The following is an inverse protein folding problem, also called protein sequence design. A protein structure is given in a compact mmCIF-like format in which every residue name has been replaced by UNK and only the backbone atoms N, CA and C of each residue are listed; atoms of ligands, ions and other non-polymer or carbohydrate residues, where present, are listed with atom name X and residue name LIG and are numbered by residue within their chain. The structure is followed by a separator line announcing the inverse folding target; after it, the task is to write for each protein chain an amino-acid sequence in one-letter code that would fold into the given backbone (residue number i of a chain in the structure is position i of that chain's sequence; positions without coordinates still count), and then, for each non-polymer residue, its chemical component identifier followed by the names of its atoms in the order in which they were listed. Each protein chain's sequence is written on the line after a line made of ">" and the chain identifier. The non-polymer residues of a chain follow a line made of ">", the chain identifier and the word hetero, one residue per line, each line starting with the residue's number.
data_IF_403069308778
#
_entry.id   IF_403069308778
#
_cell.length_a   1.000
_cell.length_b   1.000
_cell.length_c   1.000
_cell.angle_alpha   90.00
_cell.angle_beta   90.00
_cell.angle_gamma   90.00
#
_symmetry.space_group_name_H-M   'P 1'
#
loop_
_entity.id
_entity.type
_entity.pdbx_description
1 polymer ?
#
# COMPACT_ATOMS: atom_id res chain seq x y z
N UNK A 1 -8.40 11.20 -2.50
CA UNK A 1 -7.37 9.92 -2.66
C UNK A 1 -6.53 9.73 -1.63
N UNK A 2 -6.05 10.80 -1.56
CA UNK A 2 -4.82 10.89 -0.45
C UNK A 2 -5.14 10.84 1.40
N UNK A 3 -6.21 10.91 1.27
CA UNK A 3 -7.02 10.86 2.83
C UNK A 3 -6.49 9.52 3.68
N UNK A 4 -6.66 8.75 2.98
CA UNK A 4 -6.52 7.23 3.59
C UNK A 4 -4.72 7.07 3.93
N UNK A 5 -4.03 7.25 3.03
CA UNK A 5 -2.75 7.17 3.10
C UNK A 5 -2.11 8.51 4.11
N UNK A 6 -2.40 9.69 4.58
CA UNK A 6 -2.80 10.77 5.33
C UNK A 6 -3.07 9.68 6.96
N UNK A 7 -4.33 9.21 6.84
CA UNK A 7 -4.65 8.63 8.30
C UNK A 7 -3.75 7.76 8.49
N UNK A 8 -2.86 7.26 7.63
CA UNK A 8 -1.99 5.74 7.98
C UNK A 8 -0.77 6.43 8.25
N UNK A 9 -0.30 7.14 7.80
CA UNK A 9 1.14 7.61 8.34
C UNK A 9 0.78 8.46 10.16
N UNK A 10 -0.65 8.92 9.87
CA UNK A 10 -0.73 9.30 11.33
C UNK A 10 -0.94 8.23 12.35
N UNK A 11 -1.77 7.21 12.03
CA UNK A 11 -1.76 6.33 12.92
C UNK A 11 -0.76 5.50 12.80
N UNK A 12 0.47 5.55 12.37
CA UNK A 12 1.87 4.91 12.40
C UNK A 12 2.52 5.35 13.37
N UNK A 13 2.29 6.69 13.19
CA UNK A 13 3.18 7.80 14.20
C UNK A 13 2.53 7.30 15.72
N UNK A 14 1.15 7.46 16.13
CA UNK A 14 0.78 7.28 17.37
C UNK A 14 1.22 6.29 17.71
N UNK A 15 1.27 4.89 16.92
CA UNK A 15 0.97 3.49 17.51
C UNK A 15 2.89 3.69 17.76
N UNK A 16 3.65 4.26 17.17
CA UNK A 16 5.19 4.47 17.14
C UNK A 16 5.49 5.32 18.56
N UNK A 17 4.47 6.14 18.99
CA UNK A 17 4.16 7.27 20.10
C UNK A 17 5.08 8.20 19.29
N UNK A 18 5.15 8.54 18.14
CA UNK A 18 6.47 9.59 17.77
C UNK A 18 7.32 8.92 17.13
N UNK A 19 7.61 7.18 17.07
CA UNK A 19 8.91 6.92 16.46
C UNK A 19 8.87 6.05 15.64
N UNK A 20 8.64 6.18 14.07
CA UNK A 20 8.96 5.66 13.05
C UNK A 20 10.73 4.87 12.84
N UNK A 21 11.15 3.29 13.19
CA UNK A 21 12.13 2.87 12.40
C UNK A 21 11.43 2.17 10.78
N UNK A 22 12.89 1.86 10.46
CA UNK A 22 12.13 1.30 9.17
C UNK A 22 11.83 0.24 9.18
N UNK A 23 12.16 -0.79 10.42
CA UNK A 23 10.97 -2.12 10.50
C UNK A 23 9.85 -1.64 11.01
N UNK A 24 9.62 -1.00 11.76
CA UNK A 24 8.16 -0.59 12.17
C UNK A 24 7.60 -0.06 10.65
N UNK A 25 8.05 1.22 10.01
CA UNK A 25 7.82 1.11 8.69
C UNK A 25 6.91 0.01 7.61
N UNK A 26 7.87 -1.02 8.18
CA UNK A 26 7.72 -2.60 7.12
C UNK A 26 7.00 -2.84 7.62
N UNK A 27 7.24 -3.06 8.97
CA UNK A 27 5.52 -4.24 9.82
C UNK A 27 4.45 -4.02 9.23
N UNK A 28 4.42 -2.43 9.33
CA UNK A 28 3.39 -1.35 9.85
C UNK A 28 2.51 -1.65 8.32
N UNK A 29 3.30 -1.02 7.08
CA UNK A 29 3.02 -1.45 5.60
C UNK A 29 2.39 -2.83 5.29
N UNK A 30 2.90 -3.52 5.79
CA UNK A 30 2.86 -4.78 5.40
C UNK A 30 1.48 -5.61 6.21
N UNK A 31 1.39 -5.05 7.31
CA UNK A 31 -0.01 -5.43 8.32
C UNK A 31 -1.07 -4.76 7.05
N UNK A 32 -0.98 -3.70 6.96
CA UNK A 32 -1.98 -2.63 6.71
C UNK A 32 -2.22 -3.20 4.84
N UNK A 33 -1.45 -3.20 4.10
CA UNK A 33 -1.78 -3.77 2.89
C UNK A 33 -2.35 -5.47 2.78
N UNK A 34 -1.83 -6.06 3.99
CA UNK A 34 -2.89 -6.91 4.22
C UNK A 34 -4.36 -7.08 3.62
N UNK A 35 -4.75 -6.19 4.49
CA UNK A 35 -6.30 -6.16 4.42
C UNK A 35 -6.91 -4.45 3.20
N UNK A 36 -5.91 -3.51 3.35
CA UNK A 36 -6.03 -2.83 2.03
C UNK A 36 -5.09 -2.34 1.38
N UNK A 37 -4.91 -2.66 0.30
CA UNK A 37 -3.66 -2.32 -1.00
C UNK A 37 -4.19 -0.77 -1.64
N UNK A 38 -2.88 -0.12 -0.88
CA UNK A 38 -2.66 1.33 -1.57
C UNK A 38 -2.13 0.96 -2.88
N UNK A 39 -2.91 2.38 -3.55
CA UNK A 39 -2.36 2.60 -5.10
C UNK A 39 -1.54 3.24 -5.02
N UNK A 40 -0.60 3.31 -6.11
CA UNK A 40 0.64 3.44 -6.59
C UNK A 40 0.56 4.92 -6.26
N UNK A 41 -0.38 5.77 -6.89
CA UNK A 41 -0.19 7.00 -6.40
C UNK A 41 -0.07 7.28 -4.92
N UNK A 42 -1.25 6.60 -4.02
CA UNK A 42 -0.86 6.79 -2.40
C UNK A 42 0.23 6.56 -2.13
N UNK A 43 1.18 5.39 -2.34
CA UNK A 43 2.24 4.90 -2.08
C UNK A 43 3.41 5.66 -2.42
N UNK A 44 3.47 6.83 -3.09
CA UNK A 44 4.25 7.63 -3.56
C UNK A 44 4.25 9.02 -2.76
N UNK A 45 3.13 8.98 -1.72
CA UNK A 45 2.93 10.23 -1.07
C UNK A 45 3.07 9.92 0.56
N UNK A 46 3.36 8.88 0.38
CA UNK A 46 3.69 8.55 2.19
C UNK A 46 4.88 9.39 2.56
N UNK A 47 6.17 9.10 2.05
CA UNK A 47 6.70 10.26 2.43
C UNK A 47 6.74 11.68 2.84
N UNK A 48 6.24 12.04 2.08
CA UNK A 48 6.01 13.45 2.51
C UNK A 48 4.46 13.60 2.91
N UNK A 49 3.40 12.93 3.70
CA UNK A 49 2.76 12.64 4.20
C UNK A 49 2.49 12.40 5.73
N UNK A 50 4.20 11.43 5.81
CA UNK A 50 4.79 11.33 7.26
C UNK A 50 5.63 12.32 7.51
N UNK A 51 6.25 12.86 6.38
CA UNK A 51 7.05 14.30 7.16
C UNK A 51 5.91 15.26 7.45
N UNK A 52 4.92 15.40 7.10
CA UNK A 52 3.86 16.39 7.43
C UNK A 52 2.96 15.51 8.76
N UNK A 53 2.73 14.71 8.81
CA UNK A 53 2.05 14.47 10.19
C UNK A 53 3.18 14.45 11.29
N UNK A 54 4.48 14.06 10.87
CA UNK A 54 5.30 14.58 12.10
C UNK A 54 5.64 15.92 12.35
N UNK A 55 5.59 16.73 11.84
CA UNK A 55 5.49 18.55 12.01
C UNK A 55 4.06 18.85 13.01
N UNK A 56 3.18 18.05 12.10
CA UNK A 56 1.57 18.55 12.79
C UNK A 56 1.72 17.81 14.46
N UNK A 57 2.08 16.75 14.10
CA UNK A 57 2.09 15.62 15.79
C UNK A 57 3.26 16.86 16.80
N UNK A 58 4.20 17.36 16.41
CA UNK A 58 5.21 18.10 17.43
C UNK A 58 4.68 19.57 17.47
N UNK A 59 3.90 20.20 16.70
CA UNK A 59 2.87 20.99 16.80
C UNK A 59 1.96 21.21 18.06
N UNK A 60 1.74 20.13 17.63
CA UNK A 60 0.40 19.73 18.57
C UNK A 60 0.98 19.48 20.33
N UNK A 61 2.02 18.61 20.59
CA UNK A 61 2.96 18.96 21.60
C UNK A 61 3.49 19.87 22.21
N UNK A 62 4.17 20.59 21.32
CA UNK A 62 4.65 22.20 21.55
C UNK A 62 3.22 23.24 22.53
N UNK A 63 1.87 22.75 21.52
CA UNK A 63 1.33 23.56 22.46
C UNK A 63 0.75 22.75 23.79
N UNK A 64 0.61 22.00 23.47
CA UNK A 64 0.20 21.23 24.81
C UNK A 64 0.86 21.09 26.38
N UNK A 65 2.49 21.32 26.15
CA UNK A 65 3.18 21.36 26.66
C UNK A 65 3.68 22.89 27.47
N UNK A 66 2.85 23.86 26.81
CA UNK A 66 2.89 25.27 27.15
C UNK A 66 2.20 25.49 28.24
N UNK A 67 1.26 24.39 28.51
CA UNK A 67 0.02 24.48 29.79
C UNK A 67 0.41 23.36 30.95
N UNK A 68 1.28 22.19 30.56
CA UNK A 68 1.66 21.24 31.34
C UNK A 68 2.92 21.90 33.17
N UNK A 69 2.35 21.22 33.94
CA UNK A 69 3.08 21.38 34.69
C UNK A 69 3.93 20.30 35.27
N UNK A 70 4.51 19.22 34.04
CA UNK A 70 5.47 18.22 33.63
C UNK A 70 5.19 18.14 32.79
N UNK A 71 7.01 18.47 32.07
CA UNK A 71 6.99 18.55 30.69
C UNK A 71 8.18 17.30 30.52
N UNK A 72 8.04 16.73 30.88
CA UNK A 72 9.60 15.41 30.71
C UNK A 72 8.85 14.60 29.80
N UNK A 73 7.52 14.33 29.80
CA UNK A 73 6.98 13.03 28.85
C UNK A 73 6.54 13.84 27.58
N UNK A 74 6.24 15.17 27.37
CA UNK A 74 6.40 15.97 26.08
C UNK A 74 7.65 16.29 25.08
N UNK A 75 8.72 16.08 26.57
CA UNK A 75 10.01 16.63 25.99
C UNK A 75 10.72 14.98 25.23
N UNK A 76 10.46 13.74 25.59
CA UNK A 76 10.61 12.29 25.57
C UNK A 76 9.99 12.55 23.73
N UNK A 77 8.29 12.69 23.84
CA UNK A 77 7.82 12.64 22.84
C UNK A 77 8.47 13.47 21.50
N UNK A 78 8.23 14.98 21.59
CA UNK A 78 9.22 15.57 21.25
C UNK A 78 10.97 15.26 20.02
N UNK A 79 11.53 14.31 21.45
CA UNK A 79 12.67 13.87 20.57
C UNK A 79 12.14 12.63 19.70
N UNK A 80 11.45 11.82 20.65
CA UNK A 80 10.94 10.76 19.49
C UNK A 80 10.68 11.25 18.03
N UNK A 81 9.92 12.46 17.89
CA UNK A 81 9.35 12.82 16.81
C UNK A 81 10.69 13.38 15.51
N UNK A 82 12.04 14.17 16.07
CA UNK A 82 12.89 14.45 15.75
C UNK A 82 13.58 13.33 14.95
N UNK A 83 13.57 12.44 15.92
CA UNK A 83 14.20 11.29 15.53
C UNK A 83 13.71 10.54 14.18
N UNK A 84 12.78 10.88 14.15
CA UNK A 84 11.89 10.54 13.13
C UNK A 84 12.48 10.96 11.85
N UNK A 85 11.74 12.53 12.14
CA UNK A 85 12.56 13.34 11.20
C UNK A 85 13.68 12.91 10.48
N UNK A 86 14.62 12.92 11.43
CA UNK A 86 15.86 12.45 10.68
C UNK A 86 16.26 11.28 10.40
N UNK A 87 15.53 10.53 10.86
CA UNK A 87 15.53 9.39 9.96
C UNK A 87 14.88 9.04 8.53
N UNK A 88 13.62 9.81 8.48
CA UNK A 88 13.18 10.02 7.46
C UNK A 88 13.66 10.68 6.14
N UNK A 89 15.13 11.64 6.42
CA UNK A 89 15.90 12.38 5.92
C UNK A 89 17.42 11.47 5.01
N UNK A 90 17.71 10.44 6.08
CA UNK A 90 18.64 9.55 5.94
C UNK A 90 17.93 7.95 4.71
N UNK A 91 17.00 7.71 5.38
CA UNK A 91 16.21 6.54 4.73
C UNK A 91 16.12 6.31 3.07
N UNK A 92 16.57 5.64 2.45
CA UNK A 92 16.02 5.65 1.47
C UNK A 92 14.51 4.96 0.99
N UNK A 93 13.81 5.98 1.21
CA UNK A 93 12.13 5.89 1.45
C UNK A 93 11.80 5.37 -0.13
N UNK A 94 12.22 5.41 -1.16
CA UNK A 94 12.07 5.17 -2.69
C UNK A 94 11.93 3.25 -2.74
N UNK A 95 13.34 2.91 -1.90
CA UNK A 95 13.83 1.28 -1.43
C UNK A 95 12.36 0.61 -0.57
N UNK A 96 12.27 1.65 0.06
CA UNK A 96 11.03 1.56 1.12
C UNK A 96 9.30 1.31 0.50
N UNK A 97 8.70 1.95 -0.43
CA UNK A 97 8.10 1.89 -1.01
C UNK A 97 7.84 0.88 -2.20
N UNK A 98 8.91 0.60 -3.22
CA UNK A 98 8.84 -0.22 -4.00
C UNK A 98 8.80 -1.38 -3.04
N UNK A 99 9.64 -1.87 -1.80
CA UNK A 99 9.67 -3.11 -1.50
C UNK A 99 7.82 -3.53 -0.70
N UNK A 100 7.15 -2.05 -0.20
CA UNK A 100 6.00 -2.02 0.11
C UNK A 100 4.71 -2.30 -1.50
N UNK A 101 5.46 -1.80 -2.12
CA UNK A 101 4.42 -2.35 -3.54
C UNK A 101 4.16 -3.57 -3.92
N UNK A 102 2.26 -4.01 -3.58
CA UNK A 102 1.49 -4.96 -3.93
C UNK A 102 1.63 -5.30 -5.25
N UNK A 103 1.18 -4.39 -5.95
CA UNK A 103 1.27 -3.98 -7.34
C UNK A 103 2.71 -4.59 -8.39
N UNK A 104 3.77 -4.36 -7.68
CA UNK A 104 5.14 -4.40 -7.94
C UNK A 104 5.54 -5.63 -8.06
N UNK A 105 5.24 -6.40 -6.32
CA UNK A 105 5.80 -7.96 -5.85
C UNK A 105 4.37 -8.40 -7.41
N UNK A 106 3.27 -8.60 -7.58
CA UNK A 106 2.92 -9.43 -8.26
C UNK A 106 2.87 -9.31 -9.71
N UNK A 107 3.86 -8.61 -10.14
CA UNK A 107 4.60 -8.39 -11.32
C UNK A 107 5.78 -9.33 -11.63
N UNK A 108 6.45 -9.38 -10.41
CA UNK A 108 7.79 -10.62 -10.24
C UNK A 108 7.12 -11.88 -10.68
N UNK A 109 6.17 -12.25 -10.42
CA UNK A 109 5.44 -13.51 -10.97
C UNK A 109 5.34 -13.72 -12.51
N UNK A 110 5.88 -12.92 -13.16
CA UNK A 110 6.42 -12.79 -14.68
C UNK A 110 6.49 -14.19 -14.92
N UNK A 111 6.32 -15.48 -16.06
CA UNK A 111 6.76 -16.60 -15.79
C UNK A 111 7.89 -16.83 -16.67
N UNK A 112 8.55 -15.45 -17.44
CA UNK A 112 9.59 -15.47 -17.88
C UNK A 112 10.69 -14.99 -16.89
N UNK A 113 10.37 -14.37 -15.63
CA UNK A 113 11.19 -14.29 -14.49
C UNK A 113 11.70 -12.88 -15.45
N UNK A 114 11.56 -12.10 -16.41
CA UNK A 114 12.35 -11.09 -16.88
C UNK A 114 11.92 -9.46 -16.35
N UNK A 115 10.46 -9.54 -15.57
CA UNK A 115 10.62 -8.48 -15.27
C UNK A 115 11.04 -8.93 -13.78
N UNK A 116 11.37 -9.29 -13.02
CA UNK A 116 12.35 -8.94 -11.91
C UNK A 116 14.08 -8.31 -11.75
N UNK A 117 14.67 -8.92 -13.49
CA UNK A 117 15.78 -8.77 -13.78
C UNK A 117 15.41 -7.05 -14.16
N UNK A 118 14.75 -6.48 -14.61
CA UNK A 118 14.64 -4.87 -15.25
C UNK A 118 15.34 -4.48 -14.27
N UNK A 119 16.02 -3.26 -14.84
CA UNK A 119 16.21 -2.22 -13.72
C UNK A 119 15.58 -1.26 -13.67
N UNK A 120 15.37 -0.02 -12.61
CA UNK A 120 14.41 0.48 -11.88
C UNK A 120 13.23 1.35 -13.45
N UNK A 121 13.79 2.40 -13.56
CA UNK A 121 13.18 2.76 -15.17
C UNK A 121 12.25 2.13 -15.96
N UNK A 122 12.85 0.79 -15.95
CA UNK A 122 11.58 -0.28 -17.15
C UNK A 122 10.74 -0.51 -16.05
N UNK A 123 11.14 -0.79 -14.62
CA UNK A 123 9.81 -1.36 -13.68
C UNK A 123 8.87 -0.28 -13.54
N UNK A 124 9.51 0.59 -13.42
CA UNK A 124 8.66 2.10 -13.42
C UNK A 124 7.74 1.87 -14.63
N UNK A 125 7.75 1.94 -15.84
CA UNK A 125 7.25 1.72 -16.85
C UNK A 125 6.19 0.95 -16.69
N UNK A 126 6.54 -0.10 -16.63
CA UNK A 126 5.21 -1.30 -16.30
C UNK A 126 4.47 -0.94 -15.78
N UNK A 127 4.95 -0.70 -14.19
CA UNK A 127 3.89 -0.39 -13.44
C UNK A 127 2.74 1.04 -13.78
N UNK A 128 3.57 1.88 -14.14
CA UNK A 128 2.57 3.27 -14.86
C UNK A 128 1.43 2.39 -15.87
N UNK A 129 1.89 1.71 -16.76
CA UNK A 129 1.37 0.75 -17.89
C UNK A 129 0.31 0.15 -17.26
N UNK A 130 0.22 -0.55 -15.90
CA UNK A 130 -0.50 -1.39 -15.06
C UNK A 130 -1.48 -0.50 -14.94
N UNK A 131 -0.89 0.48 -13.83
CA UNK A 131 -2.09 1.82 -13.51
C UNK A 131 -2.92 2.31 -14.62
N UNK A 132 -2.68 2.92 -15.71
CA UNK A 132 -3.40 3.23 -16.56
C UNK A 132 -4.42 2.22 -17.02
N UNK A 133 -4.16 1.10 -17.10
CA UNK A 133 -4.72 0.09 -18.34
C UNK A 133 -5.90 -0.52 -16.67
N UNK A 134 -5.55 -0.66 -15.23
CA UNK A 134 -6.74 -1.01 -14.33
C UNK A 134 -7.32 0.04 -13.83
N UNK A 135 -6.92 1.49 -14.81
CA UNK A 135 -8.03 2.55 -14.06
C UNK A 135 -8.89 2.61 -15.82
N UNK A 136 -8.33 2.32 -16.74
CA UNK A 136 -9.49 2.06 -17.88
C UNK A 136 -10.26 1.09 -17.63
N UNK A 137 -10.05 0.08 -16.89
CA UNK A 137 -10.89 -1.64 -16.44
C UNK A 137 -11.88 -1.20 -15.37
N UNK A 138 -11.99 -0.12 -15.02
CA UNK A 138 -12.02 0.33 -13.50
C UNK A 138 -11.54 -0.84 -12.51
N UNK A 139 -10.64 -1.28 -12.64
CA UNK A 139 -10.00 -2.08 -11.35
C UNK A 139 -9.15 -1.95 -10.48
N UNK A 140 -8.45 -2.09 -9.22
CA UNK A 140 -7.24 -2.07 -8.56
C UNK A 140 -6.02 -2.62 -9.34
N UNK A 141 -5.05 -1.91 -9.05
CA UNK A 141 -3.42 -2.29 -9.65
C UNK A 141 -3.17 -3.54 -9.77
N UNK A 142 -3.12 -3.74 -8.19
CA UNK A 142 -2.66 -4.91 -8.05
C UNK A 142 -4.17 -6.12 -8.38
N UNK A 143 -5.27 -6.60 -8.68
CA UNK A 143 -5.82 -7.10 -9.41
C UNK A 143 -5.67 -7.20 -10.63
N UNK A 144 -5.28 -5.91 -11.17
CA UNK A 144 -5.05 -6.12 -12.47
C UNK A 144 -3.56 -6.63 -13.33
N UNK A 145 -3.20 -6.59 -11.88
CA UNK A 145 -1.38 -7.08 -12.10
C UNK A 145 -1.30 -8.55 -12.16
N UNK A 146 -2.09 -9.02 -11.06
CA UNK A 146 -2.49 -10.89 -11.04
C UNK A 146 -3.26 -11.06 -12.10
N UNK A 147 -4.07 -10.57 -12.39
CA UNK A 147 -4.53 -11.13 -14.01
C UNK A 147 -3.85 -10.97 -15.48
N UNK A 148 -2.78 -10.31 -15.38
CA UNK A 148 -2.10 -9.77 -16.04
C UNK A 148 -0.87 -10.86 -16.19
N UNK A 149 -0.55 -11.44 -14.95
CA UNK A 149 0.58 -12.69 -14.72
C UNK A 149 -0.01 -13.86 -15.19
N UNK A 150 -1.36 -14.45 -14.61
CA UNK A 150 -2.15 -15.66 -14.97
C UNK A 150 -2.54 -15.74 -16.71
N UNK A 151 -2.59 -14.29 -17.09
CA UNK A 151 -2.86 -14.41 -19.05
C UNK A 151 -1.30 -14.57 -19.16
N UNK A 152 -0.67 -14.28 -18.99
CA UNK A 152 1.12 -14.61 -19.29
C UNK A 152 1.39 -15.98 -19.14
N UNK A 153 1.22 -16.34 -17.93
CA UNK A 153 1.38 -17.77 -17.53
C UNK A 153 0.54 -18.94 -18.32
N UNK A 154 -0.32 -18.69 -18.60
CA UNK A 154 -1.77 -19.94 -19.41
C UNK A 154 -0.87 -19.86 -21.24
N UNK A 155 -0.37 -18.75 -21.35
CA UNK A 155 0.34 -18.69 -22.84
C UNK A 155 1.75 -19.00 -22.82
N UNK A 156 2.20 -18.67 -21.46
CA UNK A 156 3.94 -19.27 -21.90
C UNK A 156 4.62 -17.55 -22.29
N UNK A 157 4.16 -16.41 -21.88
CA UNK A 157 4.69 -15.02 -22.31
C UNK A 157 5.11 -14.44 -21.42
N UNK A 158 5.69 -13.59 -22.00
CA UNK A 158 6.23 -12.38 -20.92
C UNK A 158 4.90 -11.67 -20.78
N UNK A 159 4.70 -10.78 -19.67
CA UNK A 159 4.01 -9.88 -19.10
C UNK A 159 3.75 -8.93 -20.08
N UNK A 160 5.16 -7.75 -20.37
CA UNK A 160 5.23 -7.19 -21.36
C UNK A 160 4.74 -7.04 -22.83
N UNK A 161 4.14 -8.22 -23.27
CA UNK A 161 3.73 -8.28 -24.26
C UNK A 161 2.10 -8.18 -24.51
N UNK A 162 1.66 -8.02 -22.97
CA UNK A 162 -0.22 -7.68 -23.13
C UNK A 162 0.29 -5.78 -22.85
N UNK A 163 1.11 -5.76 -21.94
CA UNK A 163 1.52 -4.35 -21.80
C UNK A 163 1.63 -3.38 -23.10
N UNK A 164 2.88 -3.86 -23.53
CA UNK A 164 3.21 -2.67 -24.81
C UNK A 164 2.93 -3.56 -26.44
N UNK A 165 1.69 -3.47 -26.73
CA UNK A 165 1.77 -4.27 -27.66
C UNK A 165 2.36 -3.56 -29.25
N UNK A 166 3.27 -4.18 -30.22
CA UNK A 166 3.59 -3.96 -31.15
C UNK A 166 2.78 -3.00 -32.35
N UNK A 167 3.30 -2.09 -33.24
CA UNK A 167 2.89 -1.39 -33.79
C UNK A 167 1.85 -2.22 -34.65
N UNK A 168 0.84 -2.48 -34.87
CA UNK A 168 0.22 -3.18 -36.18
C UNK A 168 -1.09 -3.43 -35.54
N UNK A 169 -0.76 -4.36 -34.01
CA UNK A 169 -1.47 -5.52 -33.53
C UNK A 169 -2.91 -4.77 -32.70
N UNK A 170 -3.78 -4.12 -33.36
CA UNK A 170 -4.91 -3.48 -33.00
C UNK A 170 -6.00 -5.06 -32.78
N UNK A 171 -5.05 -5.98 -31.98
CA UNK A 171 -6.16 -7.17 -32.02
C UNK A 171 -6.77 -7.46 -30.65
N UNK A 172 -8.24 -7.93 -30.82
CA UNK A 172 -9.26 -7.76 -29.96
C UNK A 172 -8.90 -8.80 -28.49
N UNK A 173 -7.46 -9.10 -28.97
CA UNK A 173 -6.91 -10.02 -27.47
C UNK A 173 -5.69 -9.97 -26.67
N UNK A 174 -5.23 -8.37 -27.01
CA UNK A 174 -4.81 -7.67 -26.29
C UNK A 174 -4.60 -7.06 -24.96
N UNK A 175 -5.58 -6.73 -24.39
CA UNK A 175 -6.26 -6.46 -22.95
C UNK A 175 -7.07 -7.72 -22.34
N UNK A 176 -6.39 -7.17 -21.01
CA UNK A 176 -7.33 -8.65 -20.10
C UNK A 176 -8.55 -8.48 -20.40
N UNK A 177 -9.60 -9.13 -20.73
CA UNK A 177 -10.89 -9.01 -20.65
C UNK A 177 -11.85 -8.15 -19.31
N UNK A 178 -11.88 -6.63 -19.35
CA UNK A 178 -12.37 -6.11 -18.66
C UNK A 178 -13.44 -7.24 -17.40
N UNK A 179 -14.07 -7.95 -17.92
CA UNK A 179 -15.02 -9.64 -17.24
C UNK A 179 -13.68 -10.06 -16.51
N UNK A 180 -12.65 -10.28 -17.10
CA UNK A 180 -11.40 -11.08 -16.54
C UNK A 180 -10.97 -10.50 -15.13
N UNK A 181 -11.03 -9.05 -15.39
CA UNK A 181 -10.41 -8.20 -14.35
C UNK A 181 -11.03 -7.92 -13.06
N UNK A 182 -12.98 -7.69 -13.93
CA UNK A 182 -13.83 -7.73 -12.68
C UNK A 182 -14.19 -9.18 -12.11
N UNK A 183 -13.90 -10.00 -12.28
CA UNK A 183 -14.09 -11.58 -12.27
C UNK A 183 -13.43 -11.66 -10.92
N UNK A 184 -12.31 -10.95 -11.23
CA UNK A 184 -10.88 -11.38 -10.10
C UNK A 184 -11.65 -10.35 -8.92
N UNK A 185 -12.15 -9.00 -9.49
CA UNK A 185 -12.08 -8.24 -8.30
C UNK A 185 -13.40 -8.55 -7.28
N UNK A 186 -14.44 -9.20 -7.86
CA UNK A 186 -15.41 -9.56 -7.48
C UNK A 186 -15.26 -10.44 -6.16
N UNK A 187 -13.98 -11.53 -6.40
CA UNK A 187 -14.01 -13.22 -6.10
C UNK A 187 -13.35 -12.60 -5.05
N UNK A 188 -12.22 -11.68 -5.03
CA UNK A 188 -11.56 -11.26 -3.79
C UNK A 188 -12.29 -10.53 -3.11
N UNK A 189 -13.41 -9.88 -3.15
CA UNK A 189 -14.46 -8.73 -2.30
C UNK A 189 -15.27 -9.79 -2.08
N UNK A 190 -15.86 -10.81 -2.59
CA UNK A 190 -16.44 -11.94 -1.91
C UNK A 190 -15.49 -12.73 -0.35
N UNK A 191 -14.74 -12.39 -0.84
CA UNK A 191 -13.51 -13.11 0.44
C UNK A 191 -13.33 -12.29 1.17
N UNK A 192 -12.92 -11.69 1.38
CA UNK A 192 -12.68 -10.00 2.44
C UNK A 192 -13.91 -10.02 3.17
N UNK A 193 -15.10 -9.77 2.56
CA UNK A 193 -16.67 -9.65 3.12
C UNK A 193 -16.88 -11.05 3.76
N UNK A 194 -16.63 -12.34 3.49
CA UNK A 194 -16.67 -13.28 4.24
C UNK A 194 -15.73 -13.35 5.36
N UNK A 195 -14.91 -13.18 5.00
CA UNK A 195 -13.57 -13.33 6.42
C UNK A 195 -13.91 -11.77 7.08
N UNK A 196 -14.46 -10.78 6.87
CA UNK A 196 -14.98 -9.98 7.86
C UNK A 196 -15.93 -10.10 8.54
N UNK A 197 -17.12 -10.79 8.02
CA UNK A 197 -18.43 -10.59 8.41
C UNK A 197 -18.18 -11.96 10.19
N UNK A 198 -17.89 -13.37 9.54
CA UNK A 198 -17.38 -14.40 10.43
C UNK A 198 -16.67 -13.09 11.73
N UNK A 199 -16.02 -11.93 11.49
CA UNK A 199 -14.95 -11.27 12.54
C UNK A 199 -16.12 -10.70 13.48
N UNK A 200 -17.34 -9.86 12.88
CA UNK A 200 -18.34 -9.17 13.78
C UNK A 200 -19.41 -10.16 13.97
N UNK A 201 -19.32 -11.30 13.81
CA UNK A 201 -20.26 -12.26 14.31
C UNK A 201 -19.26 -12.12 15.57
N UNK A 202 -17.93 -12.66 15.40
CA UNK A 202 -17.47 -13.19 17.07
C UNK A 202 -17.35 -12.10 17.60
N UNK A 203 -16.94 -11.13 17.20
CA UNK A 203 -16.80 -9.50 18.27
C UNK A 203 -18.19 -9.44 18.82
N UNK A 204 -19.21 -9.46 17.87
CA UNK A 204 -20.48 -9.25 18.61
C UNK A 204 -21.27 -10.76 19.39
N UNK A 205 -20.39 -12.10 19.44
CA UNK A 205 -20.82 -12.86 20.33
C UNK A 205 -19.51 -12.78 21.43
N UNK A 206 -18.69 -11.99 21.58
CA UNK A 206 -17.97 -11.75 22.31
C UNK A 206 -18.54 -10.75 23.86
N UNK A 207 -18.71 -9.56 23.39
CA UNK A 207 -19.58 -8.47 23.58
C UNK A 207 -20.81 -8.77 24.32
N UNK A 208 -21.99 -9.42 23.90
CA UNK A 208 -22.82 -9.97 24.36
C UNK A 208 -22.59 -11.26 25.33
N UNK A 209 -21.53 -11.75 25.78
CA UNK A 209 -21.11 -12.95 26.35
C UNK A 209 -20.58 -12.27 27.86
N UNK A 210 -19.91 -10.79 27.29
CA UNK A 210 -19.41 -10.19 28.86
C UNK A 210 -20.48 -9.54 29.77
N UNK A 211 -21.74 -9.05 28.81
CA UNK A 211 -22.67 -8.23 29.53
C UNK A 211 -23.33 -9.12 29.80
N UNK A 212 -23.35 -10.31 30.26
CA UNK A 212 -24.44 -11.28 31.21
C UNK A 212 -23.95 -11.69 32.20
N UNK A 213 -22.55 -11.10 32.66
CA UNK A 213 -21.82 -11.36 33.95
C UNK A 213 -21.86 -9.66 34.89
#
# INVERSE_FOLDING_TARGET
>A
DGVLAAALCRNMLLSGRGEVTEERFKAYMEGFQSVTVLRRGELCLIPALLGAAVIECAAAVCREMRYAADTDGYAKQLEALFTTLRLLSVLDMEALIESADVTDRGLTGDPTGEYARMDAGTKQAYLRRVEQLARRADTEEHIYARALVRRAANDGRHIGFYLFPARGHRGEGWYIGLDEAASIGRIQMERYRASHTDRRETLDGAFKSTALR
#
